data_IF_854593423492
#
_entry.id   IF_854593423492
#
_cell.length_a   1.000
_cell.length_b   1.000
_cell.length_c   1.000
_cell.angle_alpha   90.00
_cell.angle_beta   90.00
_cell.angle_gamma   90.00
#
_symmetry.space_group_name_H-M   'P 1'
#
loop_
_entity.id
_entity.type
_entity.pdbx_description
1 polymer ?
#
# COMPACT_ATOMS: atom_id res chain seq x y z
N UNK A 1 12.25 0.96 -11.37
CA UNK A 1 10.87 0.08 -11.36
C UNK A 1 9.97 0.92 -10.67
N UNK A 2 8.68 0.78 -10.73
CA UNK A 2 7.67 0.81 -10.37
C UNK A 2 6.65 -0.21 -9.38
N UNK A 3 6.60 -0.15 -8.59
CA UNK A 3 6.03 -1.23 -7.24
C UNK A 3 4.27 -0.33 -6.82
N UNK A 4 3.76 -1.05 -7.13
CA UNK A 4 1.98 -0.77 -6.68
C UNK A 4 1.79 -1.93 -5.33
N UNK A 5 1.03 -1.00 -4.93
CA UNK A 5 0.29 -1.40 -3.36
C UNK A 5 -1.59 -1.12 -3.32
N UNK A 6 -2.10 -1.89 -2.82
CA UNK A 6 -3.56 -1.39 -2.79
C UNK A 6 -4.01 -2.34 -1.52
N UNK A 7 -5.15 -1.55 -1.30
CA UNK A 7 -6.29 -1.68 0.33
C UNK A 7 -7.06 -0.91 0.14
N UNK A 8 -7.75 -0.96 1.77
CA UNK A 8 -8.67 0.33 2.14
C UNK A 8 -7.80 1.24 3.19
N UNK A 9 -7.05 0.02 3.58
CA UNK A 9 -6.21 1.21 4.73
C UNK A 9 -6.65 2.19 5.37
N UNK A 10 -8.33 1.90 6.37
CA UNK A 10 -9.46 2.31 6.84
C UNK A 10 -8.60 2.85 8.38
N UNK A 11 -8.23 1.87 9.15
CA UNK A 11 -7.20 1.95 10.01
C UNK A 11 -6.03 0.98 9.77
N UNK A 12 -4.50 1.74 9.82
CA UNK A 12 -3.24 1.77 9.94
C UNK A 12 -2.92 0.79 11.05
N UNK A 13 -2.40 -0.78 10.99
CA UNK A 13 -1.57 -1.47 11.87
C UNK A 13 -0.59 -2.08 11.12
N UNK A 14 0.38 -2.76 11.92
CA UNK A 14 1.60 -3.41 11.94
C UNK A 14 1.59 -3.67 10.18
N UNK A 15 0.71 -5.17 10.25
CA UNK A 15 0.51 -5.28 8.37
C UNK A 15 0.66 -4.57 7.49
N UNK A 16 0.28 -3.15 7.61
CA UNK A 16 0.23 -2.29 6.67
C UNK A 16 1.51 -1.66 6.58
N UNK A 17 2.17 -1.66 7.67
CA UNK A 17 3.78 -1.15 7.91
C UNK A 17 4.10 -1.83 7.15
N UNK A 18 4.31 -2.99 7.47
CA UNK A 18 5.27 -4.31 6.87
C UNK A 18 4.95 -4.36 5.43
N UNK A 19 3.88 -4.32 5.15
CA UNK A 19 3.46 -3.81 3.57
C UNK A 19 4.41 -2.71 2.82
N UNK A 20 4.38 -1.33 3.14
CA UNK A 20 5.14 -0.46 2.97
C UNK A 20 6.53 -0.92 2.73
N UNK A 21 7.03 -1.02 4.08
CA UNK A 21 8.59 -1.66 4.19
C UNK A 21 8.86 -2.32 3.04
N UNK A 22 8.78 -3.62 2.78
CA UNK A 22 8.73 -4.08 1.08
C UNK A 22 8.56 -3.40 0.00
N UNK A 23 7.22 -2.71 0.10
CA UNK A 23 7.44 -2.03 -1.42
C UNK A 23 8.25 -1.17 -1.46
N UNK A 24 9.14 -0.07 -0.44
CA UNK A 24 9.99 0.41 -0.40
C UNK A 24 11.43 0.04 -0.31
N UNK A 25 11.89 -1.01 -0.12
CA UNK A 25 12.71 -1.79 -0.13
C UNK A 25 13.15 -2.30 -1.62
N UNK A 26 12.28 -2.25 -2.65
CA UNK A 26 12.85 -2.79 -4.09
C UNK A 26 13.19 -1.67 -4.55
N UNK A 27 13.60 -0.37 -4.19
CA UNK A 27 14.04 0.68 -4.86
C UNK A 27 13.57 1.52 -5.93
N UNK A 28 12.52 1.93 -5.96
CA UNK A 28 11.46 2.41 -6.99
C UNK A 28 10.50 3.31 -6.78
N UNK A 29 9.69 3.71 -7.62
CA UNK A 29 8.83 4.47 -6.95
C UNK A 29 7.38 3.89 -6.68
N UNK A 30 7.03 4.07 -5.42
CA UNK A 30 5.81 2.80 -5.03
C UNK A 30 4.33 3.75 -5.30
N UNK A 31 3.72 3.15 -5.65
CA UNK A 31 2.45 3.53 -6.13
C UNK A 31 1.12 2.86 -5.18
N UNK A 32 0.79 3.59 -4.14
CA UNK A 32 -0.35 3.48 -3.54
C UNK A 32 -1.93 3.74 -3.66
N UNK A 33 -2.70 2.58 -4.19
CA UNK A 33 -4.13 2.53 -4.44
C UNK A 33 -4.97 2.73 -3.09
N UNK A 34 -5.61 3.41 -2.92
CA UNK A 34 -6.78 3.72 -2.04
C UNK A 34 -7.73 2.90 -2.19
N UNK A 35 -8.66 2.09 -1.66
CA UNK A 35 -10.08 2.34 -2.10
C UNK A 35 -11.07 2.93 -1.63
N UNK A 36 -12.04 3.01 -2.57
CA UNK A 36 -13.05 3.60 -2.17
C UNK A 36 -13.99 3.30 -1.39
N UNK A 37 -14.76 3.81 -0.19
CA UNK A 37 -16.33 3.65 0.41
C UNK A 37 -17.05 2.92 -0.38
N UNK A 38 -17.20 3.08 -1.62
CA UNK A 38 -18.67 2.65 -2.67
C UNK A 38 -17.93 1.49 -3.31
N UNK A 39 -16.49 0.89 -3.04
CA UNK A 39 -15.95 -0.13 -3.39
C UNK A 39 -16.86 -1.89 -2.58
N UNK A 40 -17.48 -2.34 -2.84
CA UNK A 40 -18.52 -3.47 -2.40
C UNK A 40 -17.90 -4.99 -2.94
#
# INVERSE_FOLDING_TARGET
>A
MKVCVGGTFDILHEGHIALFERAFETGGEVVVGLSSDSLV
#
